data_IF_136259350412
#
_entry.id   IF_136259350412
#
_cell.length_a   1.000
_cell.length_b   1.000
_cell.length_c   1.000
_cell.angle_alpha   90.00
_cell.angle_beta   90.00
_cell.angle_gamma   90.00
#
_symmetry.space_group_name_H-M   'P 1'
#
loop_
_entity.id
_entity.type
_entity.pdbx_description
1 polymer ?
#
# COMPACT_ATOMS: atom_id res chain seq x y z
N UNK A 1 26.03 9.30 -1.86
CA UNK A 1 26.45 9.00 -0.30
C UNK A 1 26.52 10.60 -0.01
N UNK A 2 25.43 10.79 1.18
CA UNK A 2 26.06 11.90 1.85
C UNK A 2 26.49 11.87 2.95
N UNK A 3 27.80 12.58 2.87
CA UNK A 3 28.73 12.85 4.11
C UNK A 3 29.20 13.27 5.48
N UNK A 4 27.26 13.79 5.21
CA UNK A 4 27.07 15.11 6.36
C UNK A 4 26.80 14.35 7.68
N UNK A 5 27.66 14.62 8.79
CA UNK A 5 27.80 13.96 9.99
C UNK A 5 27.17 14.79 10.88
N UNK A 6 26.67 13.97 12.38
CA UNK A 6 25.47 14.68 13.11
C UNK A 6 25.87 16.23 13.68
N UNK A 7 27.04 16.09 14.09
CA UNK A 7 27.95 17.10 14.69
C UNK A 7 27.69 18.46 13.67
N UNK A 8 27.64 18.06 12.17
CA UNK A 8 27.43 19.12 11.24
C UNK A 8 25.74 20.02 11.44
N UNK A 9 24.99 19.12 12.14
CA UNK A 9 23.62 20.16 12.29
C UNK A 9 23.73 20.76 13.38
N UNK A 10 24.28 20.38 14.85
CA UNK A 10 24.42 21.37 15.78
C UNK A 10 25.65 22.25 15.51
N UNK A 11 26.19 22.31 14.97
CA UNK A 11 27.04 23.64 14.10
C UNK A 11 26.33 24.73 13.52
N UNK A 12 25.33 24.37 12.12
CA UNK A 12 24.90 24.69 11.84
C UNK A 12 23.78 25.65 12.51
N UNK A 13 23.29 24.72 13.59
CA UNK A 13 21.70 24.90 14.36
C UNK A 13 22.53 26.03 15.61
N UNK A 14 23.23 26.40 15.79
CA UNK A 14 24.66 27.80 16.33
C UNK A 14 24.69 28.72 15.66
N UNK A 15 25.11 28.54 14.04
CA UNK A 15 24.96 29.38 13.44
C UNK A 15 23.85 30.56 13.19
N UNK A 16 22.41 29.15 12.96
CA UNK A 16 21.32 29.96 12.95
C UNK A 16 21.22 31.28 13.83
N UNK A 17 21.27 30.23 15.52
CA UNK A 17 21.02 31.17 16.26
C UNK A 17 22.05 32.69 16.57
N UNK A 18 23.06 32.34 15.99
CA UNK A 18 24.21 33.36 15.84
C UNK A 18 23.75 34.55 14.64
N UNK A 19 23.05 34.39 13.88
CA UNK A 19 22.29 35.08 13.16
C UNK A 19 21.21 36.16 13.25
N UNK A 20 21.56 36.93 14.19
CA UNK A 20 20.76 38.34 14.34
C UNK A 20 20.80 39.23 13.20
N UNK A 21 19.36 39.53 12.41
CA UNK A 21 19.08 40.23 12.15
C UNK A 21 18.56 41.24 12.51
N UNK A 22 18.63 42.94 12.98
CA UNK A 22 18.29 44.12 13.60
C UNK A 22 18.04 43.93 15.04
N UNK A 23 19.30 43.57 15.97
CA UNK A 23 19.30 43.27 17.48
C UNK A 23 18.28 42.14 17.87
N UNK A 24 16.82 41.47 16.85
CA UNK A 24 16.87 40.89 17.72
C UNK A 24 16.90 39.24 17.81
N UNK A 25 16.40 39.05 19.22
CA UNK A 25 16.71 37.46 19.27
C UNK A 25 16.19 36.55 18.08
N UNK A 26 17.19 35.77 17.40
CA UNK A 26 16.78 34.70 16.60
C UNK A 26 16.16 33.45 16.86
N UNK A 27 14.52 33.05 16.31
CA UNK A 27 14.02 32.07 16.83
C UNK A 27 14.17 30.60 15.74
N UNK A 28 14.87 29.93 16.32
CA UNK A 28 14.92 29.24 15.75
C UNK A 28 13.87 27.67 16.04
N UNK A 29 13.12 27.12 14.92
CA UNK A 29 12.65 25.87 15.18
C UNK A 29 12.77 24.64 14.59
N UNK A 30 13.27 23.49 15.91
CA UNK A 30 13.81 22.06 15.27
C UNK A 30 12.78 21.75 14.78
N UNK A 31 12.47 21.09 13.71
CA UNK A 31 11.27 20.34 12.88
C UNK A 31 11.45 18.87 12.87
N UNK A 32 11.33 17.48 13.15
CA UNK A 32 11.94 15.95 13.16
C UNK A 32 10.73 15.63 12.47
N UNK A 33 11.15 15.91 11.07
CA UNK A 33 10.54 14.97 9.77
C UNK A 33 10.93 13.62 9.49
N UNK A 34 10.35 12.77 9.70
CA UNK A 34 10.70 11.07 9.45
C UNK A 34 11.28 11.25 7.89
N UNK A 35 12.43 9.96 8.25
CA UNK A 35 13.24 9.92 7.05
C UNK A 35 13.83 8.31 7.07
N UNK A 36 14.60 8.07 6.13
CA UNK A 36 15.66 7.11 5.97
C UNK A 36 16.89 7.15 6.85
N UNK A 37 17.25 6.15 8.05
CA UNK A 37 17.97 6.12 9.33
C UNK A 37 17.70 7.10 10.05
N UNK A 38 16.67 6.25 11.04
CA UNK A 38 16.06 6.67 12.73
C UNK A 38 17.62 7.22 13.52
N UNK A 39 18.47 6.05 12.92
CA UNK A 39 19.40 6.67 14.41
C UNK A 39 20.49 7.70 13.51
N UNK A 40 20.65 7.92 12.20
CA UNK A 40 21.43 9.22 12.34
C UNK A 40 20.27 10.37 12.05
N UNK A 41 18.69 10.29 12.07
CA UNK A 41 18.07 11.58 12.71
C UNK A 41 18.45 11.58 13.39
N UNK A 42 18.33 10.55 15.12
CA UNK A 42 17.93 11.12 16.36
C UNK A 42 19.89 11.72 16.59
N UNK A 43 20.80 11.32 16.28
CA UNK A 43 21.92 11.85 16.86
C UNK A 43 22.12 12.70 15.82
N UNK A 44 21.62 13.68 14.87
CA UNK A 44 21.58 14.92 14.34
C UNK A 44 20.48 15.60 15.60
N UNK A 45 19.72 15.08 15.92
CA UNK A 45 18.47 15.89 16.70
C UNK A 45 19.20 16.53 17.57
N UNK A 46 19.85 15.18 18.47
CA UNK A 46 20.29 15.24 19.46
C UNK A 46 21.85 17.02 19.76
N UNK A 47 22.72 16.56 18.90
CA UNK A 47 23.38 17.63 18.25
C UNK A 47 22.51 18.92 17.77
N UNK A 48 21.42 19.18 17.51
CA UNK A 48 20.50 20.50 17.15
C UNK A 48 20.06 20.31 18.85
N UNK A 49 19.36 19.84 19.54
CA UNK A 49 19.04 20.30 20.60
C UNK A 49 19.93 20.39 21.61
N UNK A 50 21.36 19.96 21.65
CA UNK A 50 22.02 20.37 22.78
C UNK A 50 22.73 22.05 22.19
N UNK A 51 22.92 22.21 21.10
CA UNK A 51 22.94 23.51 20.52
C UNK A 51 21.92 24.44 21.03
N UNK A 52 20.49 24.48 21.19
CA UNK A 52 19.76 25.31 21.86
C UNK A 52 20.17 25.08 23.18
N UNK A 53 20.40 24.54 23.80
CA UNK A 53 20.39 24.43 25.29
C UNK A 53 21.60 24.92 25.67
N UNK A 54 22.74 24.89 25.41
CA UNK A 54 24.11 25.59 25.83
C UNK A 54 24.02 27.16 25.43
N UNK A 55 22.41 27.70 25.09
CA UNK A 55 22.32 29.13 25.10
C UNK A 55 21.97 29.63 27.09
N UNK A 56 22.19 28.47 27.78
CA UNK A 56 21.53 28.54 28.93
C UNK A 56 23.00 29.20 29.86
N UNK A 57 23.96 28.97 29.05
CA UNK A 57 25.10 29.18 30.24
C UNK A 57 26.22 29.90 28.97
N UNK A 58 26.26 31.49 29.51
CA UNK A 58 27.03 32.57 28.48
C UNK A 58 28.48 31.98 29.43
N UNK A 59 29.39 31.45 29.24
CA UNK A 59 30.65 31.10 29.68
C UNK A 59 31.78 30.94 28.70
N UNK A 60 33.07 31.22 28.27
CA UNK A 60 33.80 31.71 27.74
C UNK A 60 34.48 30.87 26.27
N UNK A 61 34.54 31.33 25.11
CA UNK A 61 35.72 30.75 23.81
C UNK A 61 36.57 30.16 24.64
N UNK A 62 36.68 28.83 23.78
CA UNK A 62 38.06 28.37 23.65
C UNK A 62 38.04 28.03 21.73
N UNK A 63 38.85 28.63 21.21
CA UNK A 63 39.02 28.33 19.26
C UNK A 63 39.51 27.09 19.42
N UNK A 64 38.74 25.85 18.65
CA UNK A 64 39.43 24.59 18.26
C UNK A 64 40.71 25.14 17.55
N UNK A 65 41.90 25.03 17.67
CA UNK A 65 43.18 24.88 17.06
C UNK A 65 42.69 23.34 16.00
N UNK A 66 43.36 23.87 14.51
CA UNK A 66 44.04 22.80 13.93
C UNK A 66 44.22 21.78 14.11
N UNK A 67 44.12 20.10 14.72
CA UNK A 67 44.91 19.58 14.13
C UNK A 67 45.30 18.78 12.99
N UNK A 68 46.31 19.03 12.21
CA UNK A 68 46.50 17.81 11.50
C UNK A 68 47.49 16.89 11.96
N UNK A 69 46.87 15.76 11.13
CA UNK A 69 47.55 14.72 11.42
C UNK A 69 47.37 13.78 12.28
N UNK A 70 45.93 12.59 12.00
CA UNK A 70 46.63 11.19 12.49
C UNK A 70 45.48 10.28 12.19
N UNK A 71 45.24 9.69 10.76
CA UNK A 71 45.36 8.37 10.06
C UNK A 71 43.87 7.97 9.99
N UNK A 72 43.30 7.83 9.56
CA UNK A 72 41.85 7.28 9.03
C UNK A 72 41.29 5.79 9.29
N UNK A 73 42.01 5.22 10.37
CA UNK A 73 41.42 3.64 11.09
C UNK A 73 41.51 3.58 12.14
N UNK A 74 40.16 3.87 12.63
CA UNK A 74 40.11 3.13 13.88
C UNK A 74 38.37 3.13 13.89
N UNK A 75 37.90 2.28 13.36
CA UNK A 75 36.35 1.64 13.66
C UNK A 75 36.42 1.35 15.24
N UNK A 76 35.60 1.77 16.11
CA UNK A 76 35.71 1.31 17.84
C UNK A 76 33.96 0.88 17.11
N UNK A 77 33.66 -0.27 16.83
CA UNK A 77 32.64 -0.78 16.44
C UNK A 77 31.74 -0.42 17.68
N UNK A 78 30.55 0.18 17.39
CA UNK A 78 29.45 0.86 18.62
C UNK A 78 28.82 -0.30 18.01
N UNK A 79 28.36 -1.59 19.46
CA UNK A 79 27.42 -2.30 19.64
C UNK A 79 26.03 -1.84 18.46
N UNK A 80 25.68 -2.90 17.47
CA UNK A 80 24.12 -2.09 16.98
C UNK A 80 22.99 -2.78 18.55
N UNK A 81 22.72 -2.05 19.25
CA UNK A 81 21.28 -2.59 19.97
C UNK A 81 20.25 -2.80 18.90
N UNK A 82 19.56 -3.73 19.14
CA UNK A 82 18.59 -4.07 18.49
C UNK A 82 17.43 -2.83 18.16
N UNK A 83 16.80 -2.84 16.60
CA UNK A 83 16.23 -1.91 16.37
C UNK A 83 15.16 -0.90 17.12
N UNK A 84 14.93 -1.62 18.56
CA UNK A 84 13.44 -1.57 19.13
C UNK A 84 14.32 -0.95 20.40
N UNK A 85 15.47 -0.81 20.80
CA UNK A 85 16.27 -0.31 21.41
C UNK A 85 16.97 1.22 20.93
N UNK A 86 17.27 1.22 19.52
CA UNK A 86 17.12 2.69 19.21
C UNK A 86 16.37 3.80 19.08
N UNK A 87 14.90 3.16 18.77
CA UNK A 87 13.95 3.83 19.05
C UNK A 87 13.39 4.41 20.47
N UNK A 88 13.71 3.48 21.30
CA UNK A 88 13.54 3.71 22.89
C UNK A 88 14.30 4.93 23.61
N UNK A 89 15.84 4.33 23.22
CA UNK A 89 17.35 5.19 23.62
C UNK A 89 17.16 6.81 22.89
N UNK A 90 16.57 7.10 21.62
CA UNK A 90 16.51 8.25 20.96
C UNK A 90 15.22 8.76 21.76
N UNK A 91 14.14 8.04 21.86
CA UNK A 91 13.29 8.90 22.73
C UNK A 91 13.93 9.18 24.46
N UNK A 92 14.69 8.21 24.70
CA UNK A 92 14.79 8.36 26.29
C UNK A 92 16.39 9.72 26.22
N UNK A 93 16.92 10.10 25.21
CA UNK A 93 18.32 10.63 24.92
C UNK A 93 17.47 11.85 24.57
N UNK A 94 16.42 12.06 24.43
CA UNK A 94 15.28 13.02 23.48
C UNK A 94 14.97 13.51 25.34
N UNK A 95 14.39 12.75 25.50
CA UNK A 95 13.62 13.11 26.87
C UNK A 95 14.55 13.68 28.15
N UNK A 96 15.56 12.71 28.10
CA UNK A 96 16.98 13.50 28.86
C UNK A 96 17.15 14.73 28.62
N UNK A 97 17.69 15.17 27.31
CA UNK A 97 17.58 16.48 27.29
C UNK A 97 16.54 17.55 27.20
N UNK A 98 15.04 17.59 27.24
CA UNK A 98 14.16 17.81 27.41
C UNK A 98 13.88 17.62 28.92
N UNK A 99 14.28 17.30 30.06
CA UNK A 99 14.17 16.88 31.31
C UNK A 99 14.91 18.28 31.96
N UNK A 100 16.45 18.49 30.90
CA UNK A 100 16.98 19.52 31.04
C UNK A 100 16.67 21.07 31.24
N UNK A 101 15.24 21.49 30.61
CA UNK A 101 14.95 22.12 30.11
C UNK A 101 14.29 22.81 31.37
N UNK A 102 14.19 24.08 31.86
CA UNK A 102 14.10 25.01 32.90
C UNK A 102 12.43 24.71 32.66
N UNK A 103 11.79 24.54 34.12
CA UNK A 103 10.46 23.96 34.11
C UNK A 103 9.20 25.59 33.81
N UNK A 104 10.17 26.30 33.24
CA UNK A 104 9.47 27.82 32.97
C UNK A 104 9.16 28.15 31.13
N UNK A 105 9.71 27.36 30.49
CA UNK A 105 9.62 26.98 29.06
C UNK A 105 7.67 26.70 28.76
N UNK A 106 6.45 27.59 28.90
CA UNK A 106 5.49 27.47 28.72
C UNK A 106 5.26 27.09 26.77
N UNK A 107 5.85 25.26 26.57
CA UNK A 107 5.66 25.18 25.26
C UNK A 107 3.99 24.99 24.77
N UNK A 108 3.73 26.46 24.29
CA UNK A 108 2.36 26.30 23.42
C UNK A 108 2.34 24.63 22.58
N UNK A 109 1.36 24.20 23.30
CA UNK A 109 1.24 22.83 22.47
C UNK A 109 -0.38 23.47 21.51
N UNK A 110 0.21 23.78 20.21
CA UNK A 110 -0.75 24.77 19.65
C UNK A 110 -1.54 23.40 18.73
N UNK A 111 -2.72 23.17 19.37
CA UNK A 111 -3.48 22.06 19.24
C UNK A 111 -4.11 22.78 17.53
N UNK A 112 -4.17 21.67 16.71
CA UNK A 112 -4.28 22.06 15.00
C UNK A 112 -5.88 22.73 15.19
N UNK A 113 -5.85 23.56 14.60
CA UNK A 113 -7.25 24.32 14.23
C UNK A 113 -8.72 23.74 14.24
N UNK A 114 -9.22 23.12 14.83
CA UNK A 114 -10.60 22.69 15.03
C UNK A 114 -11.32 23.50 14.03
N UNK A 115 -11.50 23.28 12.69
CA UNK A 115 -12.83 23.80 11.82
C UNK A 115 -13.89 23.86 12.59
N UNK A 116 -14.25 25.45 13.01
CA UNK A 116 -15.68 25.48 13.31
C UNK A 116 -16.68 25.01 12.13
N UNK A 117 -17.94 24.10 12.99
CA UNK A 117 -19.06 24.02 12.13
C UNK A 117 -20.33 24.75 11.72
N UNK A 118 -19.29 25.09 10.66
CA UNK A 118 -20.74 26.09 10.12
C UNK A 118 -22.24 25.37 10.34
N UNK A 119 -22.97 25.61 11.04
CA UNK A 119 -24.44 25.10 10.88
C UNK A 119 -25.29 25.56 9.64
N UNK A 120 -25.41 24.39 8.75
CA UNK A 120 -26.58 25.08 7.87
C UNK A 120 -27.71 24.46 7.81
N UNK A 121 -29.01 25.03 7.85
CA UNK A 121 -30.11 24.99 8.53
C UNK A 121 -30.92 24.16 7.31
N UNK A 122 -31.57 23.50 8.11
CA UNK A 122 -32.48 22.50 8.52
C UNK A 122 -33.10 22.02 7.09
N UNK A 123 -32.44 20.18 6.64
CA UNK A 123 -33.64 19.46 6.09
C UNK A 123 -34.17 18.33 7.16
N UNK A 124 -35.31 17.83 6.64
CA UNK A 124 -35.72 17.02 7.62
C UNK A 124 -35.64 15.77 7.57
N UNK A 125 -34.76 14.97 7.89
CA UNK A 125 -34.58 13.36 7.91
C UNK A 125 -35.60 12.58 7.90
N UNK A 126 -36.22 11.58 7.12
CA UNK A 126 -36.71 10.34 7.46
C UNK A 126 -36.44 9.31 7.85
N UNK A 127 -36.93 8.61 8.98
CA UNK A 127 -36.24 7.70 9.61
C UNK A 127 -35.60 6.51 9.11
N UNK A 128 -34.65 6.10 9.37
CA UNK A 128 -34.10 4.69 8.77
C UNK A 128 -33.36 4.22 9.61
N UNK A 129 -33.80 2.70 9.94
CA UNK A 129 -33.75 1.94 11.11
C UNK A 129 -32.26 1.69 11.14
N UNK A 130 -31.92 0.93 12.40
CA UNK A 130 -30.31 0.61 12.54
C UNK A 130 -30.36 -0.82 12.35
N UNK A 131 -29.37 -1.60 11.15
CA UNK A 131 -29.21 -2.41 11.15
C UNK A 131 -27.48 -2.81 11.01
N UNK A 132 -27.28 -3.37 11.98
CA UNK A 132 -26.26 -3.89 12.31
C UNK A 132 -25.76 -5.24 11.24
N UNK A 133 -24.70 -4.51 10.40
CA UNK A 133 -24.41 -6.00 9.53
C UNK A 133 -23.50 -6.42 10.41
N UNK A 134 -23.82 -8.43 10.85
CA UNK A 134 -23.02 -8.76 10.98
C UNK A 134 -22.77 -9.90 9.70
N UNK A 135 -21.40 -10.34 9.48
CA UNK A 135 -21.11 -11.38 8.53
C UNK A 135 -21.52 -12.46 9.10
N UNK A 136 -23.00 -13.22 8.16
CA UNK A 136 -23.12 -14.62 8.18
C UNK A 136 -22.61 -15.59 7.28
N UNK A 137 -22.48 -16.44 7.80
CA UNK A 137 -21.71 -17.88 7.04
C UNK A 137 -23.34 -17.92 6.95
N UNK A 138 -24.00 -18.71 5.83
CA UNK A 138 -24.90 -19.45 5.28
C UNK A 138 -24.57 -21.25 5.80
N UNK A 139 -25.96 -21.31 6.01
CA UNK A 139 -25.95 -22.76 6.55
C UNK A 139 -26.86 -23.69 5.88
N UNK A 140 -27.01 -24.56 5.17
CA UNK A 140 -28.00 -25.22 4.27
C UNK A 140 -29.44 -25.13 5.49
N UNK A 141 -30.46 -24.90 4.84
CA UNK A 141 -31.87 -25.02 5.09
C UNK A 141 -32.39 -26.43 5.85
N UNK A 142 -32.53 -26.44 7.23
CA UNK A 142 -33.39 -27.57 7.59
C UNK A 142 -34.73 -27.34 7.67
N UNK A 143 -35.33 -28.09 6.95
CA UNK A 143 -36.78 -28.79 6.90
C UNK A 143 -37.49 -29.42 8.00
N UNK A 144 -38.68 -29.46 8.67
CA UNK A 144 -38.83 -29.73 9.82
C UNK A 144 -39.98 -31.16 9.42
N UNK A 145 -39.96 -32.24 11.15
CA UNK A 145 -40.97 -32.98 11.84
C UNK A 145 -40.41 -34.25 11.58
N UNK A 146 -40.07 -34.97 12.61
CA UNK A 146 -39.99 -36.35 13.23
C UNK A 146 -40.50 -37.44 12.60
N UNK A 147 -40.49 -38.46 12.98
CA UNK A 147 -40.62 -39.85 13.98
C UNK A 147 -39.32 -40.76 13.78
N UNK A 148 -39.57 -42.07 14.76
CA UNK A 148 -39.13 -42.37 15.22
C UNK A 148 -38.12 -43.66 14.93
N UNK A 149 -37.31 -44.56 15.28
CA UNK A 149 -36.89 -46.06 15.52
C UNK A 149 -35.16 -46.41 14.93
N UNK A 150 -34.20 -46.83 16.12
CA UNK A 150 -33.60 -47.83 16.08
C UNK A 150 -33.10 -48.80 14.52
N UNK A 151 -31.84 -48.52 14.29
CA UNK A 151 -31.12 -49.76 14.27
C UNK A 151 -29.16 -49.55 13.80
N UNK A 152 -28.63 -50.55 14.55
CA UNK A 152 -27.23 -50.55 14.52
C UNK A 152 -26.64 -50.87 12.96
N UNK A 153 -25.20 -50.88 12.95
CA UNK A 153 -23.72 -51.61 11.88
C UNK A 153 -23.78 -50.54 10.85
N UNK A 154 -22.49 -50.19 10.29
CA UNK A 154 -21.42 -50.50 10.77
C UNK A 154 -19.92 -49.53 9.81
N UNK A 155 -18.81 -49.81 10.23
CA UNK A 155 -17.76 -49.05 9.67
C UNK A 155 -17.64 -48.61 8.17
N UNK A 156 -17.67 -47.68 8.06
CA UNK A 156 -15.62 -47.70 7.20
C UNK A 156 -15.72 -45.76 6.84
N UNK A 157 -14.19 -45.83 6.85
CA UNK A 157 -13.53 -44.81 6.77
C UNK A 157 -13.82 -43.57 5.55
N UNK A 158 -14.05 -42.12 6.01
CA UNK A 158 -13.58 -40.85 4.77
C UNK A 158 -12.87 -40.04 5.42
N UNK A 159 -12.02 -39.03 5.25
CA UNK A 159 -11.62 -37.98 5.91
C UNK A 159 -12.33 -36.87 5.15
N UNK A 160 -12.59 -35.35 6.17
CA UNK A 160 -13.60 -34.89 5.51
C UNK A 160 -13.01 -33.60 4.87
N UNK A 161 -13.12 -33.01 3.44
CA UNK A 161 -13.91 -31.98 3.14
C UNK A 161 -12.85 -31.29 2.90
N UNK A 162 -12.59 -31.30 1.19
CA UNK A 162 -12.26 -30.19 0.53
C UNK A 162 -12.58 -28.95 0.83
N UNK A 163 -11.89 -28.13 1.08
CA UNK A 163 -11.91 -26.89 1.61
C UNK A 163 -12.99 -25.68 -0.09
N UNK A 164 -13.92 -25.61 0.11
CA UNK A 164 -14.76 -24.89 -0.71
C UNK A 164 -13.92 -23.67 -1.42
N UNK A 165 -13.35 -23.04 -2.63
CA UNK A 165 -12.51 -21.72 -2.71
C UNK A 165 -12.75 -20.99 -2.98
N UNK A 166 -11.94 -19.99 -2.04
CA UNK A 166 -12.10 -18.54 -1.30
C UNK A 166 -11.49 -17.89 -3.17
N UNK A 167 -12.56 -17.30 -3.58
CA UNK A 167 -12.65 -16.45 -4.58
C UNK A 167 -12.35 -14.82 -4.19
N UNK A 168 -10.98 -14.39 -4.15
CA UNK A 168 -10.93 -13.11 -3.22
C UNK A 168 -11.05 -11.97 -4.36
N UNK A 169 -11.94 -10.94 -4.11
CA UNK A 169 -12.17 -9.97 -5.14
C UNK A 169 -11.40 -9.07 -4.32
N UNK A 170 -10.62 -8.38 -4.74
CA UNK A 170 -9.81 -7.20 -4.23
C UNK A 170 -10.55 -6.12 -5.02
N UNK A 171 -10.97 -5.47 -4.12
CA UNK A 171 -11.87 -3.72 -4.51
C UNK A 171 -12.98 -4.02 -5.05
N UNK A 172 -13.68 -4.81 -5.62
CA UNK A 172 -14.72 -5.06 -6.21
C UNK A 172 -16.43 -5.47 -5.46
N UNK A 173 -17.23 -5.27 -6.31
CA UNK A 173 -18.27 -5.11 -5.25
C UNK A 173 -18.80 -6.74 -5.44
N UNK A 174 -19.54 -7.10 -4.40
CA UNK A 174 -19.90 -8.14 -3.99
C UNK A 174 -20.68 -8.93 -5.15
N UNK A 175 -20.52 -9.86 -6.04
CA UNK A 175 -21.18 -10.64 -6.98
C UNK A 175 -20.46 -10.39 -8.51
N UNK A 176 -19.55 -9.38 -8.38
CA UNK A 176 -19.06 -9.22 -9.71
C UNK A 176 -17.18 -9.97 -10.46
N UNK A 177 -17.13 -10.96 -9.51
CA UNK A 177 -16.39 -12.08 -10.00
C UNK A 177 -17.12 -13.21 -9.32
N UNK A 178 -16.77 -14.48 -10.37
CA UNK A 178 -17.03 -15.58 -10.13
C UNK A 178 -16.03 -16.64 -11.04
N UNK A 179 -15.95 -18.13 -10.46
CA UNK A 179 -14.76 -18.59 -11.51
C UNK A 179 -15.88 -19.19 -12.95
N UNK A 180 -15.34 -19.23 -13.70
CA UNK A 180 -15.78 -19.86 -14.93
C UNK A 180 -16.19 -21.39 -14.82
N UNK A 181 -17.55 -21.94 -15.02
CA UNK A 181 -17.95 -22.66 -14.51
C UNK A 181 -17.47 -23.96 -15.77
N UNK A 182 -17.30 -23.46 -16.89
CA UNK A 182 -16.71 -24.62 -17.96
C UNK A 182 -15.44 -24.45 -18.49
N UNK A 183 -14.42 -23.60 -18.25
CA UNK A 183 -13.25 -23.26 -18.13
C UNK A 183 -12.60 -23.21 -17.02
N UNK A 184 -11.50 -24.14 -16.13
CA UNK A 184 -11.07 -24.23 -15.28
C UNK A 184 -9.73 -23.43 -15.83
N UNK A 185 -9.45 -22.62 -14.39
CA UNK A 185 -8.06 -21.83 -14.25
C UNK A 185 -8.69 -20.18 -15.00
N UNK A 186 -9.78 -20.05 -14.82
CA UNK A 186 -10.82 -18.52 -15.43
C UNK A 186 -11.71 -18.15 -14.50
N UNK A 187 -11.64 -16.71 -14.41
CA UNK A 187 -12.46 -16.46 -13.96
C UNK A 187 -13.57 -15.17 -14.89
N UNK A 188 -15.22 -15.31 -13.92
CA UNK A 188 -15.41 -14.20 -15.01
C UNK A 188 -15.92 -13.05 -14.39
N UNK A 189 -15.11 -11.18 -14.91
CA UNK A 189 -15.25 -10.53 -14.01
C UNK A 189 -16.48 -9.29 -15.39
N UNK A 190 -17.66 -9.17 -14.08
CA UNK A 190 -18.29 -8.47 -14.87
C UNK A 190 -17.84 -6.85 -14.67
N UNK A 191 -17.72 -6.09 -15.83
CA UNK A 191 -16.88 -4.94 -16.30
C UNK A 191 -17.65 -3.75 -17.21
N UNK A 192 -16.92 -2.50 -17.07
CA UNK A 192 -17.51 -1.16 -18.49
C UNK A 192 -16.89 -1.81 -18.94
N UNK A 193 -17.37 -0.85 -20.57
CA UNK A 193 -16.86 -1.10 -21.31
C UNK A 193 -15.33 -0.21 -21.87
N UNK A 194 -14.49 0.66 -20.60
CA UNK A 194 -13.24 0.62 -20.82
C UNK A 194 -12.46 -0.35 -20.36
N UNK A 195 -12.90 -0.74 -19.08
CA UNK A 195 -11.62 -2.43 -19.06
C UNK A 195 -12.19 -3.24 -20.48
N UNK A 196 -13.06 -3.61 -20.74
CA UNK A 196 -13.44 -4.50 -21.55
C UNK A 196 -12.70 -4.26 -23.02
N UNK A 197 -12.77 -2.87 -23.61
CA UNK A 197 -12.02 -2.44 -24.33
C UNK A 197 -10.62 -2.53 -24.82
N UNK A 198 -9.94 -1.89 -23.11
CA UNK A 198 -8.37 -2.77 -22.82
C UNK A 198 -8.30 -4.04 -23.24
N UNK A 199 -8.94 -4.86 -22.71
CA UNK A 199 -8.46 -6.42 -22.88
C UNK A 199 -8.69 -6.63 -24.22
N UNK A 200 -9.60 -6.38 -25.33
CA UNK A 200 -10.02 -6.72 -26.07
C UNK A 200 -8.86 -6.55 -27.28
N UNK A 201 -8.55 -5.09 -26.82
CA UNK A 201 -7.39 -4.26 -27.66
C UNK A 201 -5.99 -5.31 -27.41
N UNK A 202 -5.32 -5.38 -26.13
CA UNK A 202 -4.63 -6.45 -25.52
C UNK A 202 -4.10 -7.54 -26.47
N UNK A 203 -5.64 -7.96 -26.10
CA UNK A 203 -5.33 -9.81 -26.65
C UNK A 203 -5.87 -9.92 -28.02
N UNK A 204 -6.42 -9.20 -28.75
CA UNK A 204 -6.88 -9.05 -29.97
C UNK A 204 -8.18 -9.55 -29.98
N UNK A 205 -9.23 -9.56 -29.05
CA UNK A 205 -10.34 -10.31 -28.89
C UNK A 205 -11.08 -9.65 -29.79
N UNK A 206 -12.04 -10.60 -30.82
CA UNK A 206 -12.84 -10.22 -31.51
C UNK A 206 -13.96 -9.04 -30.75
N UNK A 207 -14.51 -8.27 -30.55
CA UNK A 207 -15.40 -7.37 -30.10
C UNK A 207 -17.06 -7.16 -30.89
N UNK A 208 -18.34 -7.02 -29.96
CA UNK A 208 -19.05 -6.30 -31.32
C UNK A 208 -18.68 -5.01 -31.62
N UNK A 209 -19.19 -4.68 -32.79
CA UNK A 209 -19.20 -3.12 -33.55
C UNK A 209 -19.23 -1.56 -32.90
N UNK A 210 -19.95 -2.08 -31.51
CA UNK A 210 -19.28 -0.47 -30.71
C UNK A 210 -18.87 -0.92 -29.80
N UNK A 211 -17.92 -1.59 -29.88
CA UNK A 211 -16.52 -1.09 -28.94
C UNK A 211 -15.45 -0.30 -30.17
N UNK A 212 -15.71 0.78 -30.13
CA UNK A 212 -14.62 1.89 -31.17
C UNK A 212 -13.43 1.69 -30.11
N UNK A 213 -12.58 0.94 -30.89
CA UNK A 213 -10.80 1.10 -30.67
C UNK A 213 -10.35 2.10 -30.45
N UNK A 214 -10.44 3.01 -29.58
CA UNK A 214 -9.41 4.21 -30.10
C UNK A 214 -8.01 3.65 -30.89
N UNK A 215 -8.07 4.62 -31.88
CA UNK A 215 -6.91 4.35 -32.77
C UNK A 215 -5.55 4.64 -31.74
N UNK A 216 -4.66 3.88 -31.80
CA UNK A 216 -3.40 3.40 -30.83
C UNK A 216 -2.45 4.27 -32.40
N UNK A 217 -1.11 4.87 -31.65
CA UNK A 217 0.11 4.81 -32.44
C UNK A 217 0.52 3.03 -32.13
N UNK A 218 2.12 2.89 -33.59
CA UNK A 218 3.00 1.22 -33.60
C UNK A 218 3.55 1.33 -31.87
N UNK A 219 4.35 2.61 -31.40
CA UNK A 219 4.13 2.76 -30.41
C UNK A 219 3.61 2.03 -29.08
N UNK A 220 2.43 2.36 -29.16
CA UNK A 220 1.33 2.25 -28.10
C UNK A 220 1.37 0.73 -28.37
N UNK A 221 1.61 0.12 -29.55
CA UNK A 221 1.28 -1.36 -29.99
C UNK A 221 2.36 -1.87 -29.30
N UNK A 222 3.90 -1.63 -29.54
CA UNK A 222 4.52 -2.58 -29.28
C UNK A 222 4.92 -2.23 -27.76
N UNK A 223 4.85 -1.70 -26.68
CA UNK A 223 4.39 -1.03 -25.57
C UNK A 223 3.04 -2.01 -25.15
N UNK A 224 2.21 -2.43 -25.48
CA UNK A 224 1.18 -3.17 -25.28
C UNK A 224 1.60 -5.01 -25.09
N UNK A 225 2.26 -5.06 -26.44
CA UNK A 225 2.80 -6.54 -26.84
C UNK A 225 3.71 -6.70 -25.29
N UNK A 226 4.76 -5.84 -24.72
CA UNK A 226 5.44 -5.48 -23.59
C UNK A 226 4.41 -5.95 -22.08
N UNK A 227 3.47 -5.27 -22.31
CA UNK A 227 2.39 -5.53 -21.10
C UNK A 227 1.89 -6.65 -20.91
N UNK A 228 1.63 -7.20 -21.65
CA UNK A 228 0.91 -8.43 -22.02
C UNK A 228 1.10 -9.63 -20.99
N UNK A 229 2.24 -9.87 -20.64
CA UNK A 229 2.38 -11.17 -19.99
C UNK A 229 2.44 -10.60 -18.48
N UNK A 230 2.50 -9.01 -18.22
CA UNK A 230 2.81 -8.70 -16.73
C UNK A 230 0.57 -8.32 -16.20
N UNK A 231 0.17 -8.73 -17.21
CA UNK A 231 -1.21 -8.38 -17.32
C UNK A 231 -2.41 -9.98 -16.51
N UNK A 232 -3.19 -10.23 -16.43
CA UNK A 232 -4.04 -11.32 -16.42
C UNK A 232 -4.54 -11.70 -18.19
N UNK A 233 -4.28 -12.97 -17.99
CA UNK A 233 -4.93 -13.26 -19.64
C UNK A 233 -6.02 -13.07 -19.93
N UNK A 234 -6.34 -12.53 -21.06
CA UNK A 234 -8.02 -12.28 -21.33
C UNK A 234 -8.24 -13.59 -22.97
N UNK A 235 -9.18 -14.10 -22.58
CA UNK A 235 -9.62 -15.46 -23.20
C UNK A 235 -11.11 -14.84 -23.86
N UNK A 236 -11.67 -14.21 -23.29
CA UNK A 236 -13.12 -13.26 -23.86
C UNK A 236 -13.41 -12.32 -23.61
N UNK A 237 -14.21 -11.59 -24.08
CA UNK A 237 -15.19 -10.51 -23.72
C UNK A 237 -16.36 -10.60 -24.42
N UNK A 238 -17.31 -10.22 -23.61
CA UNK A 238 -18.48 -10.63 -23.86
C UNK A 238 -19.77 -9.09 -23.42
N UNK A 239 -20.44 -8.42 -24.57
CA UNK A 239 -21.57 -7.27 -24.40
C UNK A 239 -22.64 -8.46 -23.18
N UNK A 240 -22.90 -8.03 -22.15
CA UNK A 240 -24.43 -8.39 -21.47
C UNK A 240 -25.44 -7.37 -22.11
N UNK A 241 -25.50 -5.95 -21.83
CA UNK A 241 -26.97 -5.51 -21.89
C UNK A 241 -26.06 -4.12 -22.42
N UNK A 242 -27.15 -3.47 -23.18
CA UNK A 242 -27.16 -1.69 -23.28
C UNK A 242 -27.20 -1.06 -21.70
N UNK A 243 -27.50 -1.61 -20.64
CA UNK A 243 -27.23 -0.84 -19.48
C UNK A 243 -25.70 -0.25 -18.94
N UNK A 244 -25.56 1.40 -18.44
CA UNK A 244 -24.73 1.99 -18.39
C UNK A 244 -23.45 1.26 -16.82
N UNK A 245 -24.33 0.40 -16.26
CA UNK A 245 -23.35 0.11 -15.09
C UNK A 245 -22.78 -1.43 -15.88
N UNK A 246 -21.52 -1.70 -15.78
CA UNK A 246 -21.08 -3.29 -15.81
C UNK A 246 -21.89 -4.18 -16.61
N UNK A 247 -21.65 -3.64 -18.02
CA UNK A 247 -22.38 -3.98 -19.44
C UNK A 247 -21.43 -5.30 -20.29
N UNK A 248 -20.57 -5.02 -19.58
CA UNK A 248 -19.88 -6.59 -20.04
C UNK A 248 -18.94 -7.54 -19.12
N UNK A 249 -19.03 -8.29 -19.82
CA UNK A 249 -18.18 -9.39 -18.92
C UNK A 249 -16.97 -9.60 -19.39
N UNK A 250 -15.30 -9.97 -18.90
CA UNK A 250 -14.17 -10.76 -19.23
C UNK A 250 -13.90 -11.86 -18.85
N UNK A 251 -13.26 -12.53 -19.51
CA UNK A 251 -12.65 -13.96 -18.49
C UNK A 251 -11.65 -13.84 -18.85
N UNK A 252 -10.70 -13.90 -17.16
CA UNK A 252 -9.44 -13.90 -17.27
C UNK A 252 -8.70 -14.65 -16.21
N UNK A 253 -7.59 -15.23 -16.63
CA UNK A 253 -6.43 -15.83 -15.83
C UNK A 253 -6.92 -16.03 -14.09
N UNK A 254 -7.30 -17.10 -13.67
CA UNK A 254 -7.21 -17.31 -12.26
C UNK A 254 -6.14 -17.49 -11.35
N UNK A 255 -5.73 -16.33 -10.84
CA UNK A 255 -4.53 -16.15 -10.27
C UNK A 255 -3.82 -17.41 -9.30
N UNK A 256 -5.07 -17.41 -8.40
CA UNK A 256 -5.46 -18.68 -7.99
C UNK A 256 -5.54 -20.07 -7.92
N UNK A 257 -5.45 -20.11 -9.40
CA UNK A 257 -6.09 -21.73 -9.56
C UNK A 257 -4.51 -22.51 -9.44
N UNK A 258 -5.06 -23.95 -9.05
CA UNK A 258 -4.61 -24.89 -8.62
C UNK A 258 -3.72 -24.63 -7.10
N UNK A 259 -4.39 -23.39 -6.47
CA UNK A 259 -3.55 -23.00 -4.96
C UNK A 259 -4.33 -24.32 -3.83
N UNK A 260 -4.32 -24.61 -3.27
CA UNK A 260 -5.00 -24.98 -1.72
C UNK A 260 -4.89 -24.44 -0.47
N UNK A 261 -4.30 -23.62 -0.55
CA UNK A 261 -4.24 -22.19 0.66
C UNK A 261 -3.46 -20.83 0.09
N UNK A 262 -4.22 -20.43 -0.81
CA UNK A 262 -3.91 -18.97 -1.30
C UNK A 262 -3.94 -17.74 -0.43
N UNK A 263 -2.44 -17.24 -0.23
CA UNK A 263 -2.43 -16.18 0.05
C UNK A 263 -2.78 -14.87 -0.83
N UNK A 264 -3.74 -14.02 -0.91
CA UNK A 264 -3.87 -12.80 -1.93
C UNK A 264 -3.55 -11.70 -1.04
N UNK A 265 -2.74 -10.66 -1.77
CA UNK A 265 -2.66 -9.22 -1.43
C UNK A 265 -3.02 -8.37 -2.78
N UNK A 266 -3.62 -7.57 -2.46
CA UNK A 266 -4.41 -6.46 -3.72
C UNK A 266 -3.38 -4.57 -3.30
N UNK A 267 -2.75 -4.39 -4.19
CA UNK A 267 -2.26 -3.55 -3.91
C UNK A 267 -2.40 -2.31 -4.73
N UNK A 268 -3.30 -1.29 -4.52
CA UNK A 268 -3.58 -0.07 -4.83
C UNK A 268 -2.49 0.90 -5.85
N UNK A 269 -2.88 1.38 -6.52
CA UNK A 269 -1.44 2.26 -6.82
C UNK A 269 -2.06 3.69 -7.70
N UNK A 270 -0.97 4.80 -7.29
CA UNK A 270 -1.47 5.90 -7.37
C UNK A 270 -1.83 6.64 -6.31
N UNK A 271 -1.93 7.98 -7.14
CA UNK A 271 -2.31 9.33 -5.57
C UNK A 271 -3.71 9.77 -6.62
N UNK A 272 -4.21 9.45 -7.60
CA UNK A 272 -4.70 10.28 -8.64
C UNK A 272 -6.29 9.34 -8.80
N UNK A 273 -7.23 9.09 -8.31
CA UNK A 273 -8.38 8.12 -8.73
C UNK A 273 -9.67 8.57 -9.13
N UNK A 274 -9.46 9.89 -10.74
CA UNK A 274 -10.41 10.41 -11.09
C UNK A 274 -9.77 10.55 -12.71
N UNK A 275 -11.00 10.51 -13.11
CA UNK A 275 -10.40 10.39 -15.02
C UNK A 275 -10.43 11.76 -15.01
N UNK A 276 -9.85 13.13 -16.24
CA UNK A 276 -9.92 13.91 -16.94
C UNK A 276 -11.48 14.16 -17.40
N UNK A 277 -12.08 15.05 -16.66
CA UNK A 277 -13.48 15.29 -16.84
C UNK A 277 -14.52 14.58 -15.93
N UNK A 278 -13.82 14.57 -14.35
CA UNK A 278 -14.76 14.16 -12.89
C UNK A 278 -14.92 15.57 -12.86
N UNK A 279 -16.17 15.93 -12.01
CA UNK A 279 -16.23 17.48 -12.01
C UNK A 279 -17.28 17.21 -10.62
N UNK A 280 -17.51 18.08 -9.89
CA UNK A 280 -18.81 18.40 -9.12
C UNK A 280 -18.64 16.76 -7.65
N UNK A 281 -19.47 16.60 -7.12
CA UNK A 281 -19.80 15.93 -5.96
C UNK A 281 -18.46 14.17 -6.25
N UNK A 282 -18.98 14.08 -7.37
CA UNK A 282 -18.28 12.76 -8.39
C UNK A 282 -16.72 12.89 -7.67
N UNK A 283 -15.76 13.93 -8.08
CA UNK A 283 -14.55 14.39 -8.27
C UNK A 283 -14.20 14.50 -7.05
N UNK A 284 -14.71 15.23 -6.13
CA UNK A 284 -14.92 15.48 -4.65
C UNK A 284 -14.97 13.78 -3.41
N UNK A 285 -15.54 13.23 -4.57
CA UNK A 285 -15.54 11.72 -3.31
C UNK A 285 -14.11 10.96 -3.71
N UNK A 286 -13.69 11.35 -5.00
CA UNK A 286 -12.13 10.80 -5.20
C UNK A 286 -11.36 11.02 -4.34
N UNK A 287 -10.97 12.77 -4.52
CA UNK A 287 -10.26 13.21 -3.83
C UNK A 287 -10.21 13.08 -2.27
N UNK A 288 -11.59 12.91 -1.47
CA UNK A 288 -11.58 12.58 -0.18
C UNK A 288 -10.75 11.14 -0.09
N UNK A 289 -11.37 10.37 -1.15
CA UNK A 289 -11.23 9.01 -1.16
C UNK A 289 -9.30 9.12 -1.04
N UNK A 290 -8.76 9.66 -1.76
CA UNK A 290 -7.15 9.70 -2.10
C UNK A 290 -6.49 10.09 -0.75
N UNK A 291 -7.33 11.54 0.07
CA UNK A 291 -6.99 12.29 1.38
C UNK A 291 -6.58 11.42 2.79
N UNK A 292 -8.22 10.39 2.52
CA UNK A 292 -8.62 9.64 3.75
C UNK A 292 -7.74 8.45 3.20
N UNK A 293 -6.56 8.18 2.86
CA UNK A 293 -5.83 6.75 2.60
C UNK A 293 -4.35 7.25 2.90
N UNK A 294 -3.64 6.13 2.89
CA UNK A 294 -2.15 6.18 2.05
C UNK A 294 -2.04 6.56 0.97
N UNK A 295 -2.85 6.65 -0.25
CA UNK A 295 -2.55 7.02 -1.27
C UNK A 295 -1.83 8.29 -1.90
N UNK A 296 -2.75 9.00 -1.15
CA UNK A 296 -1.57 10.66 -1.13
C UNK A 296 -0.57 10.87 -0.64
N UNK A 297 -0.11 10.40 0.09
CA UNK A 297 1.34 10.61 0.45
C UNK A 297 1.77 9.64 0.05
N UNK A 298 1.39 8.32 -0.06
CA UNK A 298 2.75 7.03 0.13
C UNK A 298 2.27 6.63 -1.96
N UNK A 299 1.28 7.01 -2.14
CA UNK A 299 0.87 6.81 -3.46
C UNK A 299 0.72 4.96 -4.01
N UNK A 300 0.54 4.39 -2.46
CA UNK A 300 0.82 3.43 -2.78
C UNK A 300 -0.95 2.61 -1.45
N UNK A 301 -1.75 2.14 -1.69
CA UNK A 301 -3.05 1.82 -0.76
C UNK A 301 -2.94 0.18 -0.85
N UNK A 302 -3.12 -0.38 0.45
CA UNK A 302 -3.80 -1.77 0.72
C UNK A 302 -5.08 -1.76 -0.20
N UNK A 303 -5.77 -3.03 -0.09
CA UNK A 303 -6.98 -2.66 -0.60
C UNK A 303 -7.56 -4.31 0.06
N UNK A 304 -6.95 -5.32 0.06
CA UNK A 304 -7.67 -6.72 0.69
C UNK A 304 -6.05 -7.54 0.82
N UNK A 305 -6.35 -8.43 2.04
CA UNK A 305 -4.97 -9.23 2.55
C UNK A 305 -5.55 -10.21 2.80
N UNK A 306 -5.44 -11.14 2.45
CA UNK A 306 -5.95 -12.78 2.54
C UNK A 306 -4.96 -13.27 2.94
N UNK A 307 -4.39 -14.09 3.75
CA UNK A 307 -3.60 -14.84 4.13
C UNK A 307 -4.20 -16.47 5.50
N UNK A 308 -3.38 -17.63 4.07
CA UNK A 308 -4.05 -18.94 4.73
C UNK A 308 -3.18 -19.66 5.09
N UNK A 309 -3.43 -20.62 6.21
CA UNK A 309 -2.86 -21.80 6.31
C UNK A 309 -1.36 -21.45 7.08
N UNK A 310 0.00 -22.03 7.29
CA UNK A 310 1.23 -21.30 7.57
C UNK A 310 1.78 -20.34 7.51
N UNK A 311 0.79 -19.37 6.61
CA UNK A 311 1.61 -18.08 6.05
C UNK A 311 0.95 -16.72 7.30
N UNK A 312 -0.11 -17.28 8.39
CA UNK A 312 -0.60 -16.37 9.07
C UNK A 312 0.49 -16.56 10.28
N UNK A 313 2.03 -17.36 10.23
CA UNK A 313 2.05 -17.58 11.54
C UNK A 313 2.97 -19.03 12.41
N UNK A 314 3.25 -19.49 13.11
CA UNK A 314 3.67 -20.64 13.67
C UNK A 314 2.27 -21.09 14.31
N UNK A 315 1.12 -20.38 14.61
CA UNK A 315 0.23 -21.19 15.03
C UNK A 315 -0.95 -21.36 13.83
N UNK A 316 -0.55 -21.09 12.69
CA UNK A 316 -1.31 -21.26 11.63
C UNK A 316 -3.05 -20.31 12.05
N UNK A 317 -3.69 -20.39 10.59
CA UNK A 317 -5.24 -19.89 10.51
C UNK A 317 -5.43 -19.21 9.51
N UNK A 318 -6.23 -18.30 9.35
CA UNK A 318 -6.59 -17.55 8.83
C UNK A 318 -6.32 -15.89 9.04
N UNK A 319 -5.82 -15.19 8.42
CA UNK A 319 -5.32 -13.66 8.40
C UNK A 319 -6.17 -12.55 7.05
N UNK A 320 -6.73 -11.65 7.76
CA UNK A 320 -7.69 -11.33 6.23
C UNK A 320 -7.52 -9.62 6.83
N UNK A 321 -7.10 -9.03 6.29
CA UNK A 321 -7.22 -7.38 6.91
C UNK A 321 -8.43 -6.87 5.73
N UNK A 322 -9.85 -6.40 6.42
CA UNK A 322 -10.97 -5.52 5.86
C UNK A 322 -10.19 -4.40 5.15
N UNK A 323 -10.77 -4.06 4.25
CA UNK A 323 -10.86 -2.58 3.13
C UNK A 323 -10.36 -1.47 4.29
N UNK A 324 -11.72 -1.62 5.49
CA UNK A 324 -11.38 -0.32 6.32
C UNK A 324 -9.87 -0.68 6.91
N UNK A 325 -9.66 -1.51 8.11
CA UNK A 325 -8.19 -2.08 7.78
C UNK A 325 -7.34 -1.43 7.29
N UNK A 326 -7.14 -1.93 5.98
CA UNK A 326 -5.89 -1.43 4.87
C UNK A 326 -6.42 0.25 4.98
N UNK A 327 -7.35 0.90 4.68
CA UNK A 327 -7.00 2.29 4.67
C UNK A 327 -6.79 2.82 5.61
N UNK A 328 -6.28 2.52 6.86
CA UNK A 328 -6.05 2.93 7.96
C UNK A 328 -4.38 2.31 8.30
N UNK A 329 -4.30 2.07 7.29
CA UNK A 329 -2.70 2.14 6.82
C UNK A 329 -2.00 3.35 6.74
N UNK A 330 -1.12 4.25 6.76
CA UNK A 330 -0.84 5.48 6.48
C UNK A 330 0.52 5.67 6.52
N UNK A 331 1.47 4.83 6.74
CA UNK A 331 2.94 4.95 7.11
C UNK A 331 3.45 3.91 6.22
N UNK A 332 4.72 3.85 5.61
CA UNK A 332 5.34 2.99 5.14
C UNK A 332 5.65 2.05 6.09
N UNK A 333 6.06 2.24 7.20
CA UNK A 333 6.58 1.50 8.24
C UNK A 333 5.22 0.54 8.22
N UNK A 334 4.05 1.14 8.13
CA UNK A 334 2.36 0.01 8.44
C UNK A 334 2.86 -0.80 7.11
N UNK A 335 2.88 -0.58 6.24
CA UNK A 335 2.97 -1.12 4.98
C UNK A 335 3.83 -2.54 4.98
N UNK A 336 5.30 -1.96 5.09
CA UNK A 336 6.18 -2.95 5.49
C UNK A 336 6.15 -4.46 6.30
N UNK A 337 5.59 -3.94 7.56
CA UNK A 337 4.98 -4.53 8.23
C UNK A 337 4.54 -5.71 7.75
N UNK A 338 3.02 -5.33 6.88
CA UNK A 338 2.72 -6.26 6.74
C UNK A 338 3.26 -7.03 5.47
N UNK A 339 3.76 -6.23 4.63
CA UNK A 339 4.80 -7.43 3.66
C UNK A 339 5.69 -8.31 4.04
N UNK A 340 6.02 -8.42 5.43
CA UNK A 340 6.80 -9.07 6.33
C UNK A 340 5.94 -10.13 6.88
N UNK A 341 4.62 -9.66 7.07
CA UNK A 341 3.50 -10.65 7.82
C UNK A 341 3.40 -11.72 6.31
N UNK A 342 3.15 -10.87 5.59
CA UNK A 342 2.46 -11.45 4.48
C UNK A 342 3.28 -12.69 3.72
N UNK A 343 4.55 -12.35 3.95
CA UNK A 343 5.44 -13.28 2.98
C UNK A 343 6.45 -13.91 4.62
N UNK A 344 5.55 -14.33 5.62
CA UNK A 344 6.32 -14.98 6.82
C UNK A 344 7.03 -15.83 6.64
N UNK A 345 6.55 -17.23 5.70
CA UNK A 345 6.83 -18.18 5.79
C UNK A 345 8.33 -18.03 4.55
N UNK A 346 8.69 -17.19 4.07
CA UNK A 346 9.70 -16.85 2.95
C UNK A 346 10.22 -15.36 3.12
N UNK A 347 10.87 -14.90 3.76
CA UNK A 347 10.57 -13.63 3.61
C UNK A 347 11.76 -12.72 2.77
N UNK A 348 12.94 -13.53 2.56
CA UNK A 348 13.63 -13.27 1.72
C UNK A 348 13.43 -13.97 -0.36
N UNK A 349 12.96 -15.22 -0.65
CA UNK A 349 12.48 -15.76 -1.34
C UNK A 349 11.49 -14.91 -1.95
N UNK A 350 9.90 -14.96 -0.80
CA UNK A 350 8.89 -14.40 -1.29
C UNK A 350 9.15 -12.51 -1.56
N UNK A 351 9.28 -12.25 -0.65
CA UNK A 351 9.84 -10.62 -0.79
C UNK A 351 10.83 -10.28 -2.05
N UNK A 352 11.54 -11.43 -2.66
CA UNK A 352 12.48 -10.81 -3.90
C UNK A 352 11.77 -11.14 -4.87
N UNK A 353 10.63 -12.27 -5.16
CA UNK A 353 9.53 -12.48 -6.40
C UNK A 353 8.50 -11.05 -5.73
N UNK A 354 8.01 -10.54 -5.40
CA UNK A 354 7.19 -10.03 -5.03
C UNK A 354 8.03 -8.32 -5.28
N UNK A 355 9.57 -8.15 -5.26
CA UNK A 355 10.34 -6.89 -5.88
C UNK A 355 10.29 -7.12 -7.47
N UNK A 356 10.68 -8.21 -7.62
CA UNK A 356 11.29 -8.43 -9.08
C UNK A 356 9.76 -8.12 -9.85
N UNK A 357 8.49 -8.81 -9.79
CA UNK A 357 7.28 -8.62 -9.79
C UNK A 357 7.00 -6.94 -9.93
N UNK A 358 7.03 -6.11 -9.06
CA UNK A 358 7.17 -4.87 -9.22
C UNK A 358 8.34 -3.66 -9.87
N UNK A 359 9.05 -4.74 -10.02
CA UNK A 359 9.95 -4.11 -10.96
C UNK A 359 9.52 -3.93 -12.60
N UNK A 360 9.50 -5.19 -13.07
CA UNK A 360 8.78 -5.73 -14.06
C UNK A 360 8.02 -4.68 -14.49
N UNK A 361 7.04 -4.49 -13.49
CA UNK A 361 5.87 -3.49 -13.72
C UNK A 361 6.13 -1.80 -14.04
N UNK A 362 7.30 -1.79 -12.95
CA UNK A 362 7.51 -0.40 -12.97
C UNK A 362 8.46 -0.10 -14.48
N UNK A 363 9.21 -1.05 -14.75
CA UNK A 363 10.08 -0.47 -15.87
C UNK A 363 8.98 -0.75 -17.09
N UNK A 364 7.74 -1.41 -17.19
CA UNK A 364 7.01 -0.53 -18.09
C UNK A 364 6.41 0.30 -18.35
N UNK A 365 5.75 0.77 -17.29
CA UNK A 365 5.43 1.82 -17.10
C UNK A 365 6.55 3.35 -17.25
N UNK A 366 7.60 3.54 -16.89
CA UNK A 366 8.52 4.43 -16.87
C UNK A 366 9.06 4.07 -18.88
N UNK A 367 9.22 3.19 -19.53
CA UNK A 367 9.23 2.92 -20.49
C UNK A 367 8.10 3.64 -21.11
N UNK A 368 6.44 3.33 -21.06
CA UNK A 368 5.67 3.92 -21.37
C UNK A 368 5.74 5.41 -21.97
N UNK A 369 6.49 6.03 -20.43
CA UNK A 369 6.64 7.61 -20.51
C UNK A 369 5.44 7.59 -21.11
N UNK A 370 4.34 7.91 -20.23
CA UNK A 370 2.89 8.55 -20.92
C UNK A 370 1.98 8.53 -21.78
N UNK A 371 2.73 7.20 -22.37
CA UNK A 371 2.10 6.75 -23.70
C UNK A 371 0.56 6.15 -23.34
N UNK A 372 -0.08 5.87 -22.05
CA UNK A 372 -0.97 5.72 -21.30
C UNK A 372 -0.95 6.15 -20.43
N UNK A 373 -2.17 6.57 -19.97
CA UNK A 373 -2.33 6.99 -18.35
C UNK A 373 -3.82 5.95 -17.87
N UNK A 374 -2.64 5.09 -16.73
CA UNK A 374 -3.76 3.85 -16.21
C UNK A 374 -3.71 4.10 -14.97
N UNK A 375 -4.89 4.42 -14.22
CA UNK A 375 -5.13 5.31 -13.34
C UNK A 375 -5.82 3.82 -12.34
N UNK A 376 -5.88 4.18 -10.99
CA UNK A 376 -6.55 3.22 -10.07
C UNK A 376 -6.46 2.05 -10.30
N UNK A 377 -5.05 1.47 -10.97
CA UNK A 377 -4.97 0.06 -11.22
C UNK A 377 -4.57 -0.94 -10.20
N UNK A 378 -4.46 -2.19 -9.79
CA UNK A 378 -3.62 -2.42 -8.01
C UNK A 378 -2.57 -3.64 -9.01
N UNK A 379 -1.17 -3.82 -8.21
CA UNK A 379 -1.10 -5.31 -8.25
C UNK A 379 -1.58 -6.32 -7.28
N UNK A 380 -2.03 -7.35 -7.91
CA UNK A 380 -2.56 -8.32 -7.25
C UNK A 380 -1.35 -9.41 -7.00
N UNK A 381 -0.58 -9.77 -6.06
CA UNK A 381 0.10 -10.86 -5.23
C UNK A 381 -0.68 -12.11 -4.64
N UNK A 382 -0.42 -12.84 -5.30
CA UNK A 382 -0.71 -14.24 -4.48
C UNK A 382 0.36 -15.39 -4.84
N UNK A 383 0.50 -16.23 -3.69
CA UNK A 383 1.29 -17.45 -3.43
C UNK A 383 0.53 -18.82 -2.96
N UNK A 384 0.93 -20.01 -2.82
CA UNK A 384 0.08 -20.90 -2.23
C UNK A 384 0.81 -21.38 -0.74
N UNK A 385 0.53 -21.20 0.18
CA UNK A 385 1.14 -21.34 1.78
C UNK A 385 0.92 -22.98 1.66
N UNK A 386 0.43 -23.88 1.03
CA UNK A 386 0.39 -25.45 1.43
C UNK A 386 1.85 -26.43 0.25
N UNK A 387 2.64 -25.07 -0.67
CA UNK A 387 3.73 -25.33 -1.18
C UNK A 387 4.64 -25.32 -0.16
N UNK A 388 5.95 -26.19 -0.50
CA UNK A 388 7.19 -26.35 0.58
C UNK A 388 8.17 -25.31 0.06
N UNK A 389 7.95 -24.64 -1.37
CA UNK A 389 8.63 -24.02 -1.53
C UNK A 389 7.46 -22.65 -2.08
N UNK A 390 6.85 -21.77 -1.45
CA UNK A 390 6.50 -20.86 -2.41
C UNK A 390 6.08 -20.42 -3.25
N UNK A 391 5.95 -19.67 -4.59
CA UNK A 391 6.12 -19.06 -5.58
C UNK A 391 5.19 -17.37 -5.60
N UNK A 392 5.49 -16.51 -5.84
CA UNK A 392 4.53 -15.35 -6.36
C UNK A 392 4.19 -15.35 -7.35
N UNK A 393 3.36 -15.40 -7.53
CA UNK A 393 2.46 -15.06 -8.92
C UNK A 393 2.43 -13.72 -8.63
N UNK A 394 2.60 -12.81 -9.96
CA UNK A 394 1.69 -10.80 -9.18
C UNK A 394 1.47 -10.55 -10.93
N UNK A 395 0.20 -9.81 -11.06
CA UNK A 395 -0.26 -9.26 -11.97
C UNK A 395 -0.43 -7.77 -11.93
N UNK A 396 -0.57 -6.89 -13.00
CA UNK A 396 -1.14 -5.45 -13.32
C UNK A 396 -2.98 -5.92 -13.15
N UNK A 397 -3.73 -5.26 -12.49
CA UNK A 397 -5.19 -5.47 -12.49
C UNK A 397 -5.95 -4.05 -12.64
N UNK A 398 -6.99 -4.10 -12.53
CA UNK A 398 -8.28 -2.99 -13.01
C UNK A 398 -7.81 -1.91 -13.66
N UNK A 399 -8.11 -2.44 -14.90
CA UNK A 399 -8.63 -1.29 -16.21
C UNK A 399 -9.70 -0.71 -16.59
N UNK A 400 -9.69 0.04 -15.50
CA UNK A 400 -11.78 0.61 -16.05
C UNK A 400 -11.23 2.44 -16.15
N UNK A 401 -10.13 2.75 -15.88
CA UNK A 401 -9.80 4.06 -16.29
C UNK A 401 -8.14 4.41 -16.92
N UNK A 402 -8.44 3.44 -18.21
CA UNK A 402 -7.17 3.53 -19.01
C UNK A 402 -7.82 4.83 -19.77
N UNK A 403 -6.73 5.69 -20.35
CA UNK A 403 -6.68 6.73 -21.70
C UNK A 403 -5.69 6.75 -22.19
N UNK A 404 -5.90 6.70 -23.83
CA UNK A 404 -5.01 6.50 -24.98
C UNK A 404 -4.07 7.75 -25.27
N UNK A 405 -5.04 8.85 -25.38
CA UNK A 405 -4.45 10.37 -25.89
C UNK A 405 -3.19 10.53 -25.18
N UNK A 406 -2.59 9.50 -24.19
CA UNK A 406 -0.98 10.21 -23.52
C UNK A 406 -0.89 11.51 -23.09
N UNK A 407 -1.04 11.55 -21.59
CA UNK A 407 -0.92 12.68 -20.72
C UNK A 407 -0.28 12.24 -19.28
N UNK A 408 0.46 13.09 -18.91
CA UNK A 408 1.40 13.07 -17.46
C UNK A 408 0.55 12.09 -16.02
N UNK A 409 -0.27 11.52 -16.74
CA UNK A 409 -1.59 11.02 -15.44
C UNK A 409 -0.72 9.69 -14.71
N UNK A 410 0.19 9.16 -15.34
CA UNK A 410 0.87 7.82 -14.62
C UNK A 410 2.16 8.36 -12.93
N UNK A 411 2.14 9.46 -13.09
CA UNK A 411 3.38 10.03 -12.21
C UNK A 411 3.37 9.79 -10.53
N UNK A 412 2.16 9.32 -10.73
CA UNK A 412 1.56 8.80 -9.10
C UNK A 412 1.82 6.98 -8.86
N UNK A 413 1.56 6.16 -10.23
CA UNK A 413 1.49 5.45 -10.41
C UNK A 413 3.18 5.15 -10.43
N UNK A 414 3.75 5.43 -10.78
CA UNK A 414 5.48 5.17 -10.95
C UNK A 414 5.80 5.30 -9.78
N UNK A 415 5.56 6.78 -9.06
CA UNK A 415 5.96 6.78 -7.98
C UNK A 415 5.51 6.07 -6.62
N UNK A 416 4.52 5.34 -6.88
CA UNK A 416 4.03 4.17 -5.83
C UNK A 416 4.59 3.22 -6.18
N UNK A 417 5.18 2.52 -7.53
CA UNK A 417 5.70 1.32 -7.88
C UNK A 417 7.25 1.99 -6.90
N UNK A 418 7.98 2.80 -7.46
CA UNK A 418 9.26 2.99 -6.82
C UNK A 418 8.77 2.86 -4.81
N UNK A 419 8.19 3.62 -4.45
CA UNK A 419 7.86 3.02 -3.33
C UNK A 419 7.67 2.15 -2.59
N UNK A 420 6.89 1.41 -3.39
CA UNK A 420 6.70 -0.12 -3.10
C UNK A 420 7.87 -0.87 -3.23
N UNK A 421 8.88 -0.66 -4.58
CA UNK A 421 10.03 -1.28 -4.53
C UNK A 421 11.06 -1.45 -3.61
N UNK A 422 10.96 -0.19 -3.05
CA UNK A 422 11.60 0.18 -1.41
C UNK A 422 10.88 -0.32 -0.22
N UNK A 423 9.63 -0.80 -0.24
CA UNK A 423 9.11 -1.33 0.79
C UNK A 423 9.53 -2.43 0.67
N UNK A 424 9.51 -3.15 -0.37
CA UNK A 424 9.62 -4.73 -0.48
C UNK A 424 11.08 -4.71 -0.34
N UNK A 425 12.00 -4.23 -0.43
CA UNK A 425 13.69 -4.09 -0.31
C UNK A 425 13.97 -3.67 1.48
N UNK A 426 13.07 -3.29 2.20
CA UNK A 426 12.81 -3.17 3.27
C UNK A 426 12.36 -4.43 4.39
N UNK A 427 11.42 -4.93 3.71
CA UNK A 427 10.31 -5.88 4.14
C UNK A 427 10.87 -7.32 3.69
N UNK A 428 11.78 -7.33 3.24
CA UNK A 428 12.98 -8.90 2.86
C UNK A 428 13.97 -8.85 3.66
N UNK A 429 14.54 -7.65 4.41
CA UNK A 429 15.75 -7.83 5.26
C UNK A 429 14.97 -7.90 6.42
N UNK A 430 15.50 -9.21 7.81
CA UNK A 430 15.19 -9.40 8.82
C UNK A 430 14.96 -8.04 9.83
#
# INVERSE_FOLDING_TARGET
DCEVTPQCFGSLTRQLLASSEDGRPTRVALVLEGGYNLDSIAASAEECVRALLEMGEADETEPLETVEGSSPNRLRSVPLGEPKSSLIRTLHNLTSCLSALPTNMNIPVVPLPRRAAQKSPGKRTPNRKRRSSSFKIDSPPTTPDMVAENSQEGADTSAPGAAEGIVVSGGGHEGGIARDPEREGFIIKKTKAKEAEFYSLLFSIPTDTSLVSSPITERQERLLEKLKPLVPTCVNVERLSDEKKSAYRIWLEDLTYGMKQPCVMDVKLGDKYWENGYTGAKLQEKLDKVRDSSAGELAVRLTALCTNGAATGPSGGHWNLSKKECTALRTPSEIITILRRFTWMDREGLGQQGLDITKKILDWFEESDGAFEIVCSSILLAFDAAEEKPQMRGKLIDFAHVDYSGTVGDAGVVRGLRNLVDYWQCARQD
#
